data_IF_041254286479
#
_entry.id   IF_041254286479
#
_cell.length_a   1.000
_cell.length_b   1.000
_cell.length_c   1.000
_cell.angle_alpha   90.00
_cell.angle_beta   90.00
_cell.angle_gamma   90.00
#
_symmetry.space_group_name_H-M   'P 1'
#
loop_
_entity.id
_entity.type
_entity.pdbx_description
1 polymer ?
#
# COMPACT_ATOMS: atom_id res chain seq x y z
N UNK A 1 -3.03 -26.76 6.92
CA UNK A 1 -2.76 -25.40 6.37
C UNK A 1 -3.82 -24.55 5.62
N UNK A 2 -4.12 -23.83 6.02
CA UNK A 2 -3.52 -22.20 7.16
C UNK A 2 -4.04 -21.37 6.01
N UNK A 3 -5.29 -20.27 6.70
CA UNK A 3 -5.40 -19.10 6.33
C UNK A 3 -3.93 -18.40 6.44
N UNK A 4 -3.61 -17.95 5.92
CA UNK A 4 -2.83 -16.72 5.34
C UNK A 4 -3.39 -15.61 6.03
N UNK A 5 -3.47 -16.04 7.91
CA UNK A 5 -3.69 -14.13 8.43
C UNK A 5 -2.88 -13.14 8.14
N UNK A 6 -2.38 -13.05 6.99
CA UNK A 6 -1.97 -11.26 6.80
C UNK A 6 -3.53 -10.78 7.20
N UNK A 7 -3.77 -10.12 8.35
CA UNK A 7 -4.67 -9.47 8.51
C UNK A 7 -4.17 -8.15 7.20
N UNK A 8 -5.59 -7.59 7.31
CA UNK A 8 -5.65 -6.70 6.14
C UNK A 8 -4.43 -6.23 5.83
N UNK A 9 -3.97 -6.65 4.46
CA UNK A 9 -2.62 -5.59 3.61
C UNK A 9 -3.31 -4.98 3.08
N UNK A 10 -3.44 -3.50 4.10
CA UNK A 10 -4.50 -2.60 4.26
C UNK A 10 -3.70 -1.98 2.78
N UNK A 11 -4.68 -1.40 1.93
CA UNK A 11 -4.28 -0.82 0.65
C UNK A 11 -3.14 0.52 0.97
N UNK A 12 -2.34 0.47 0.08
CA UNK A 12 -1.31 1.55 0.09
C UNK A 12 -2.40 2.74 -0.98
N UNK A 13 -2.91 3.88 -0.61
CA UNK A 13 -3.25 5.03 -1.71
C UNK A 13 -2.16 6.36 -2.01
N UNK A 14 -2.16 6.37 -2.91
CA UNK A 14 -1.72 7.78 -3.42
C UNK A 14 -2.54 8.68 -3.08
N UNK A 15 -2.29 9.67 -2.12
CA UNK A 15 -2.86 10.92 -2.11
C UNK A 15 -2.96 12.29 -3.06
N UNK A 16 -2.03 11.85 -4.47
CA UNK A 16 -1.97 13.21 -5.18
C UNK A 16 -2.67 11.93 -6.39
N UNK A 17 -3.20 11.13 -6.97
CA UNK A 17 -3.48 10.33 -7.96
C UNK A 17 -4.66 9.42 -7.64
N UNK A 18 -4.73 9.31 -5.85
CA UNK A 18 -6.01 7.82 -5.67
C UNK A 18 -5.33 6.82 -6.40
N UNK A 19 -4.26 6.64 -6.97
CA UNK A 19 -3.67 4.89 -6.94
C UNK A 19 -3.63 4.65 -5.90
N UNK A 20 -4.10 2.90 -6.01
CA UNK A 20 -4.49 2.00 -4.99
C UNK A 20 -3.33 0.48 -5.79
N UNK A 21 -2.46 0.44 -4.58
CA UNK A 21 -1.66 -0.47 -4.40
C UNK A 21 -1.55 -1.37 -3.28
N UNK A 22 -1.25 -2.82 -3.40
CA UNK A 22 -1.35 -3.62 -2.65
C UNK A 22 0.32 -3.43 -1.81
N UNK A 23 -0.51 -3.10 -0.78
CA UNK A 23 0.59 -3.54 0.63
C UNK A 23 1.51 -4.40 0.54
N UNK A 24 2.93 -4.32 0.62
CA UNK A 24 3.71 -5.36 0.68
C UNK A 24 3.94 -5.31 2.08
N UNK A 25 3.72 -6.73 3.14
CA UNK A 25 4.32 -6.87 4.56
C UNK A 25 5.62 -6.62 4.85
N UNK A 26 6.09 -5.48 5.43
CA UNK A 26 7.29 -5.50 5.81
C UNK A 26 7.77 -4.37 5.31
N UNK A 27 6.94 -3.64 4.27
CA UNK A 27 7.26 -2.55 2.92
C UNK A 27 6.39 -1.56 3.94
N UNK A 28 6.38 -0.27 4.85
CA UNK A 28 5.68 0.82 5.01
C UNK A 28 5.38 1.33 3.73
N UNK A 29 3.83 1.77 3.51
CA UNK A 29 3.06 2.25 2.14
C UNK A 29 4.38 3.67 1.60
N UNK A 30 4.72 4.32 2.66
CA UNK A 30 5.47 5.57 2.37
C UNK A 30 6.95 5.50 1.97
N UNK A 31 7.02 3.96 2.17
CA UNK A 31 8.79 3.82 1.72
C UNK A 31 8.30 3.03 -0.08
N UNK A 32 7.23 2.75 -0.20
CA UNK A 32 6.58 2.67 -2.16
C UNK A 32 6.34 3.97 -2.74
N UNK A 33 6.86 4.38 -3.74
CA UNK A 33 6.54 5.05 -4.66
C UNK A 33 5.10 5.06 -5.40
N UNK A 34 4.69 5.81 -6.09
CA UNK A 34 3.62 5.83 -6.53
C UNK A 34 4.04 5.57 -8.29
N UNK A 35 3.60 4.52 -9.08
CA UNK A 35 3.72 4.35 -10.34
C UNK A 35 3.30 5.93 -11.58
N UNK A 36 2.30 6.15 -10.96
CA UNK A 36 1.19 6.89 -11.75
C UNK A 36 2.22 8.78 -11.78
N UNK A 37 2.17 9.33 -10.51
CA UNK A 37 2.76 10.29 -10.18
C UNK A 37 3.90 10.56 -9.01
N UNK A 38 5.05 9.26 -8.61
CA UNK A 38 6.08 9.30 -8.12
C UNK A 38 6.07 9.86 -7.12
N UNK A 39 4.76 10.23 -5.97
CA UNK A 39 4.36 10.33 -4.78
C UNK A 39 4.84 9.63 -3.62
N UNK A 40 5.12 9.44 -2.80
CA UNK A 40 4.56 8.20 -1.53
C UNK A 40 3.51 8.19 -1.49
N UNK A 41 3.12 6.78 -1.08
CA UNK A 41 1.67 5.90 -0.83
C UNK A 41 1.54 6.36 0.39
N UNK A 42 0.33 6.22 0.70
CA UNK A 42 0.13 6.44 2.69
C UNK A 42 -1.11 5.28 2.27
N UNK A 43 -1.28 4.59 4.18
CA UNK A 43 -2.06 3.10 4.24
C UNK A 43 -3.44 3.98 3.73
N UNK A 44 -4.44 3.35 3.27
CA UNK A 44 -6.18 3.56 3.03
C UNK A 44 -6.55 3.28 4.75
N UNK A 45 -7.07 4.39 5.40
CA UNK A 45 -7.44 4.19 7.02
C UNK A 45 -8.77 3.67 6.91
#
# INVERSE_FOLDING_TARGET
GGPVAGGPAGLCICPQCNEQVAHQRGVPCSAQTCPKCGSALVRAN
#
